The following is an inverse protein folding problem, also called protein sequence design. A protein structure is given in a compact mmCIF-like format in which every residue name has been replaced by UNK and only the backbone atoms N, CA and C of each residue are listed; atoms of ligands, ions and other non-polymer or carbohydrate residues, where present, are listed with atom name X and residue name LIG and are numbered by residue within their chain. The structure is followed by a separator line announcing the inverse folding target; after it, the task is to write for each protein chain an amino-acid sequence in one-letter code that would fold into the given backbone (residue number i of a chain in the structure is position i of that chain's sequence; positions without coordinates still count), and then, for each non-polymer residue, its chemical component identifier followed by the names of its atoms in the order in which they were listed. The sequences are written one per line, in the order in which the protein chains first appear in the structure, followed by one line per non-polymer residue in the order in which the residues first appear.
data_IF_286594924335
#
_entry.id   IF_286594924335
#
_cell.length_a   1.000
_cell.length_b   1.000
_cell.length_c   1.000
_cell.angle_alpha   90.00
_cell.angle_beta   90.00
_cell.angle_gamma   90.00
#
_symmetry.space_group_name_H-M   'P 1'
#
loop_
_entity.id
_entity.type
_entity.pdbx_description
1 polymer ?
#
# COMPACT_ATOMS: atom_id res chain seq x y z
N UNK A 1 26.17 0.26 17.82
CA UNK A 1 25.44 0.17 16.73
C UNK A 1 24.23 0.11 16.61
N UNK A 2 23.33 0.62 15.61
CA UNK A 2 21.90 0.37 15.86
C UNK A 2 21.50 -0.10 14.56
N UNK A 3 20.15 -0.80 15.04
CA UNK A 3 19.78 -1.37 13.60
C UNK A 3 18.36 -0.90 13.39
N UNK A 4 17.63 -0.16 12.27
CA UNK A 4 16.49 -0.13 11.86
C UNK A 4 15.54 -0.92 10.71
N UNK A 5 14.39 -1.43 11.70
CA UNK A 5 13.76 -2.59 10.36
C UNK A 5 12.47 -1.77 10.00
N UNK A 6 12.51 -1.33 8.45
CA UNK A 6 11.57 -0.89 7.84
C UNK A 6 10.97 -1.67 6.95
N UNK A 7 10.91 -2.77 7.18
CA UNK A 7 10.64 -3.50 5.74
C UNK A 7 9.30 -3.97 5.61
N UNK A 8 8.22 -2.96 5.92
CA UNK A 8 6.63 -2.68 5.62
C UNK A 8 6.09 -4.06 6.28
N UNK A 9 5.46 -4.77 5.08
CA UNK A 9 5.04 -6.12 5.19
C UNK A 9 5.52 -7.35 5.72
N UNK A 10 6.99 -6.99 5.48
CA UNK A 10 8.00 -8.16 6.57
C UNK A 10 8.48 -7.73 7.75
N UNK A 11 8.00 -7.10 8.23
CA UNK A 11 8.67 -6.26 9.73
C UNK A 11 8.96 -7.15 10.62
N UNK A 12 7.89 -8.09 10.84
CA UNK A 12 7.80 -9.39 11.88
C UNK A 12 8.99 -10.68 11.45
N UNK A 13 9.44 -10.40 10.10
CA UNK A 13 10.27 -11.15 9.87
C UNK A 13 11.97 -11.03 10.34
N UNK A 14 12.12 -10.45 10.98
CA UNK A 14 12.90 -9.51 11.85
C UNK A 14 12.93 -9.03 13.27
N UNK A 15 11.90 -9.34 13.66
CA UNK A 15 11.32 -9.54 15.03
C UNK A 15 11.24 -10.80 16.22
N UNK A 16 12.00 -10.73 17.52
CA UNK A 16 11.92 -11.62 18.29
C UNK A 16 10.08 -11.88 18.37
N UNK A 17 9.39 -11.19 18.88
CA UNK A 17 8.20 -10.65 18.93
C UNK A 17 7.26 -10.42 17.97
N UNK A 18 6.29 -11.21 17.30
CA UNK A 18 5.40 -10.81 16.56
C UNK A 18 4.53 -9.92 16.67
N UNK A 19 4.46 -8.78 15.88
CA UNK A 19 3.30 -7.57 16.23
C UNK A 19 1.86 -8.28 15.00
N UNK A 20 0.59 -8.38 15.76
CA UNK A 20 -0.33 -8.01 14.91
C UNK A 20 -0.80 -6.95 13.71
N UNK A 21 -0.75 -7.61 12.36
CA UNK A 21 -1.06 -6.77 11.43
C UNK A 21 -2.42 -7.05 10.51
N UNK A 22 -3.16 -5.69 10.13
CA UNK A 22 -3.90 -6.30 9.20
C UNK A 22 -3.17 -6.21 7.65
N UNK A 23 -3.36 -7.57 7.09
CA UNK A 23 -2.51 -7.78 5.77
C UNK A 23 -3.86 -7.64 4.84
N UNK A 24 -3.31 -6.81 3.52
CA UNK A 24 -4.44 -6.75 2.26
C UNK A 24 -3.72 -7.24 1.17
N UNK A 25 -4.21 -8.36 0.21
CA UNK A 25 -3.40 -8.68 -0.51
C UNK A 25 -4.77 -8.07 -2.12
N UNK A 26 -3.81 -6.72 -2.40
CA UNK A 26 -4.16 -5.52 -3.01
C UNK A 26 -3.84 -5.99 -4.91
N UNK A 27 -4.88 -5.06 -5.43
CA UNK A 27 -4.30 -5.37 -7.23
C UNK A 27 -4.35 -3.41 -7.30
N UNK A 28 -3.56 -2.85 -7.73
CA UNK A 28 -3.33 -2.00 -9.08
C UNK A 28 -3.41 -1.93 -10.65
N UNK A 29 -4.95 -2.11 -11.26
CA UNK A 29 -5.03 -1.92 -12.33
C UNK A 29 -4.12 -0.81 -13.05
N UNK A 30 -3.63 -1.27 -14.22
CA UNK A 30 -2.80 -0.19 -14.95
C UNK A 30 -3.76 -0.31 -16.56
N UNK A 31 -4.27 0.82 -16.73
CA UNK A 31 -5.19 0.92 -18.19
C UNK A 31 -4.51 1.83 -18.87
N UNK A 32 -5.05 2.16 -20.32
CA UNK A 32 -5.24 3.20 -20.37
C UNK A 32 -6.68 4.21 -21.17
N UNK A 33 -6.55 5.31 -20.12
CA UNK A 33 -7.86 6.07 -20.45
C UNK A 33 -8.08 7.05 -21.95
N UNK A 34 -9.07 7.30 -21.79
CA UNK A 34 -9.44 7.95 -23.13
C UNK A 34 -8.65 9.70 -22.64
N UNK A 35 -8.74 9.76 -23.95
CA UNK A 35 -7.76 10.89 -24.31
C UNK A 35 -7.74 12.26 -23.00
N UNK A 36 -8.73 12.60 -22.68
CA UNK A 36 -9.45 13.57 -21.81
C UNK A 36 -8.66 13.85 -20.65
N UNK A 37 -8.57 12.17 -19.88
CA UNK A 37 -7.58 12.06 -18.84
C UNK A 37 -6.01 12.03 -18.95
N UNK A 38 -5.88 11.93 -20.13
CA UNK A 38 -4.18 12.22 -20.52
C UNK A 38 -3.28 13.08 -19.61
N UNK A 39 -2.27 12.30 -18.50
CA UNK A 39 -1.75 12.93 -17.65
C UNK A 39 -2.25 13.96 -16.85
N UNK A 40 -3.37 13.25 -16.15
CA UNK A 40 -4.50 14.11 -15.05
C UNK A 40 -4.23 13.10 -14.24
N UNK A 41 -3.84 13.51 -13.16
CA UNK A 41 -4.12 12.55 -11.44
C UNK A 41 -5.32 13.42 -11.42
N UNK A 42 -6.30 12.31 -10.89
CA UNK A 42 -7.70 12.45 -10.54
C UNK A 42 -8.09 11.80 -8.78
N UNK A 43 -8.71 12.67 -7.98
CA UNK A 43 -8.83 11.52 -6.59
C UNK A 43 -10.12 11.97 -5.99
N UNK A 44 -10.96 11.23 -6.10
CA UNK A 44 -12.06 11.63 -5.32
C UNK A 44 -12.06 11.51 -4.08
N UNK A 45 -12.62 12.42 -3.19
CA UNK A 45 -12.20 12.57 -1.81
C UNK A 45 -13.07 11.93 -0.74
N UNK A 46 -14.85 11.76 -1.29
CA UNK A 46 -15.52 11.88 -0.72
C UNK A 46 -16.17 10.57 -0.85
N UNK A 47 -16.61 9.63 -0.02
CA UNK A 47 -17.50 8.39 -0.42
C UNK A 47 -16.53 7.03 -0.56
N UNK A 48 -17.08 6.49 -1.84
CA UNK A 48 -16.02 5.22 -2.48
C UNK A 48 -15.11 6.00 -3.06
N UNK A 49 -13.88 5.78 -2.20
CA UNK A 49 -12.53 6.73 -2.97
C UNK A 49 -12.06 6.01 -3.99
N UNK A 50 -12.11 6.61 -5.48
CA UNK A 50 -11.22 6.02 -6.87
C UNK A 50 -10.20 7.34 -6.99
N UNK A 51 -9.12 6.63 -7.49
CA UNK A 51 -8.25 7.77 -7.68
C UNK A 51 -7.74 7.13 -9.16
N UNK A 52 -7.28 7.99 -10.22
CA UNK A 52 -6.71 7.82 -11.68
C UNK A 52 -5.21 8.50 -11.45
N UNK A 53 -4.09 7.72 -11.75
CA UNK A 53 -2.43 8.11 -11.59
C UNK A 53 -1.92 8.03 -12.74
N UNK A 54 -1.34 8.98 -13.30
CA UNK A 54 -0.55 8.77 -14.24
C UNK A 54 0.53 7.54 -13.86
N UNK A 55 0.95 6.72 -14.79
CA UNK A 55 1.57 6.02 -14.55
C UNK A 55 2.81 5.67 -16.20
N UNK A 56 3.92 5.04 -16.31
CA UNK A 56 5.02 5.59 -17.38
C UNK A 56 3.86 4.96 -18.81
N UNK A 57 4.65 5.40 -20.04
CA UNK A 57 3.92 5.19 -20.89
C UNK A 57 2.85 5.76 -21.69
N UNK A 58 2.26 6.26 -20.65
CA UNK A 58 1.16 7.12 -20.85
C UNK A 58 -0.68 6.86 -20.33
N UNK A 59 -0.07 5.45 -19.55
CA UNK A 59 -1.08 4.83 -19.07
C UNK A 59 -1.20 5.26 -17.57
N UNK A 60 -2.05 5.02 -16.88
CA UNK A 60 -2.51 5.13 -15.40
C UNK A 60 -3.04 3.99 -14.88
N UNK A 61 -2.36 4.07 -13.18
CA UNK A 61 -2.75 3.39 -12.19
C UNK A 61 -3.97 3.45 -11.76
N UNK A 62 -5.05 2.70 -11.15
CA UNK A 62 -6.17 2.74 -10.82
C UNK A 62 -6.25 2.40 -9.54
N UNK A 63 -6.61 3.42 -8.42
CA UNK A 63 -6.90 3.30 -7.08
C UNK A 63 -8.47 2.89 -6.85
N UNK A 64 -9.06 2.33 -5.83
CA UNK A 64 -10.16 2.07 -5.21
C UNK A 64 -10.03 1.62 -3.36
N UNK A 65 -10.85 2.29 -2.99
CA UNK A 65 -10.45 1.64 -1.60
C UNK A 65 -11.30 0.26 -1.10
N UNK A 66 -12.35 -0.10 -1.65
CA UNK A 66 -12.69 -1.69 -1.15
C UNK A 66 -12.31 -2.22 -3.07
N UNK A 67 -12.03 -2.14 -4.13
CA UNK A 67 -12.22 -2.72 -5.21
C UNK A 67 -10.87 -3.15 -5.33
N UNK A 68 -10.30 -2.70 -4.54
CA UNK A 68 -8.02 -3.05 -4.87
C UNK A 68 -7.93 -4.25 -4.25
N UNK A 69 -8.82 -4.23 -2.83
CA UNK A 69 -8.26 -5.56 -1.86
C UNK A 69 -9.39 -6.74 -2.49
N UNK A 70 -8.31 -7.90 -2.84
CA UNK A 70 -8.83 -9.41 -2.76
C UNK A 70 -9.23 -9.94 -1.23
N UNK A 71 -8.35 -10.41 -0.55
CA UNK A 71 -8.20 -10.58 0.76
C UNK A 71 -7.85 -9.69 1.73
N UNK A 72 -8.27 -9.92 2.92
CA UNK A 72 -7.64 -9.36 4.54
C UNK A 72 -7.55 -10.87 4.93
N UNK A 73 -6.72 -10.40 6.12
CA UNK A 73 -6.07 -11.54 7.29
C UNK A 73 -5.36 -10.33 8.58
N UNK A 74 -5.94 -10.65 9.22
CA UNK A 74 -4.69 -10.42 10.81
C UNK A 74 -3.89 -11.88 11.12
N UNK A 75 -3.25 -10.97 11.35
CA UNK A 75 -2.06 -11.90 12.28
C UNK A 75 -0.87 -11.46 11.74
N UNK A 76 0.50 -12.27 12.21
CA UNK A 76 1.68 -12.03 11.97
C UNK A 76 2.20 -11.97 11.42
N UNK A 77 1.72 -12.63 9.48
CA UNK A 77 1.93 -12.82 8.53
C UNK A 77 1.02 -12.50 7.60
N UNK A 78 1.47 -12.15 5.78
CA UNK A 78 0.38 -12.11 5.22
C UNK A 78 -0.16 -13.38 4.87
N UNK A 79 -1.46 -14.14 4.72
CA UNK A 79 -2.06 -14.98 4.36
C UNK A 79 -2.05 -14.75 2.31
N UNK A 80 -1.99 -15.45 1.27
CA UNK A 80 -2.37 -15.57 0.21
C UNK A 80 -2.64 -16.48 -0.05
N UNK A 81 -3.92 -17.37 -0.05
CA UNK A 81 -4.80 -18.29 -0.18
C UNK A 81 -4.81 -18.50 -1.88
N UNK A 82 -5.16 -17.83 -2.97
CA UNK A 82 -5.05 -17.51 -4.21
C UNK A 82 -3.35 -17.98 -4.82
N UNK A 83 -3.48 -19.30 -5.23
CA UNK A 83 -2.30 -19.89 -6.07
C UNK A 83 -1.46 -18.48 -7.00
N UNK A 84 -2.98 -17.95 -8.06
CA UNK A 84 -2.11 -17.06 -8.86
C UNK A 84 -2.00 -15.43 -8.61
N UNK A 85 -2.34 -15.21 -7.51
CA UNK A 85 -1.98 -14.02 -6.87
C UNK A 85 -0.75 -14.41 -6.51
N UNK A 86 -0.10 -15.14 -5.86
CA UNK A 86 1.04 -15.53 -5.09
C UNK A 86 2.07 -15.08 -6.09
N UNK A 87 1.93 -15.97 -7.33
CA UNK A 87 2.94 -15.29 -8.70
C UNK A 87 3.17 -14.35 -8.58
N UNK A 88 1.89 -13.71 -8.75
CA UNK A 88 1.63 -11.89 -9.23
C UNK A 88 2.34 -10.57 -8.81
N UNK A 89 2.65 -11.27 -7.37
CA UNK A 89 2.81 -10.14 -6.27
C UNK A 89 4.52 -9.76 -6.22
N UNK A 90 4.40 -8.60 -6.19
CA UNK A 90 5.82 -8.16 -6.51
C UNK A 90 6.43 -7.83 -8.09
N UNK A 91 5.62 -8.39 -8.55
CA UNK A 91 6.33 -8.71 -10.18
C UNK A 91 5.91 -7.41 -11.31
N UNK A 92 5.53 -6.79 -11.06
CA UNK A 92 5.74 -5.73 -11.76
C UNK A 92 3.80 -6.00 -12.67
N UNK A 93 4.09 -5.08 -13.63
CA UNK A 93 2.65 -5.63 -14.39
C UNK A 93 2.54 -6.88 -14.90
N UNK A 94 1.67 -7.60 -14.26
CA UNK A 94 1.10 -8.72 -14.88
C UNK A 94 0.02 -8.59 -16.18
N UNK A 95 0.32 -8.97 -17.36
CA UNK A 95 -1.01 -8.64 -18.84
C UNK A 95 -1.88 -9.79 -18.26
N UNK A 96 -2.73 -9.33 -19.01
CA UNK A 96 -4.21 -10.53 -18.88
C UNK A 96 -3.99 -11.55 -17.70
N UNK A 97 -4.16 -10.69 -16.48
CA UNK A 97 -3.96 -12.00 -15.30
C UNK A 97 -5.47 -12.31 -15.38
N UNK A 98 -5.19 -13.76 -14.49
CA UNK A 98 -6.19 -14.92 -14.35
C UNK A 98 -7.12 -14.16 -13.34
N UNK A 99 -7.05 -13.15 -12.26
CA UNK A 99 -7.74 -12.75 -11.32
C UNK A 99 -7.21 -11.14 -11.65
N UNK A 100 -8.40 -10.72 -11.68
CA UNK A 100 -8.51 -9.58 -11.76
C UNK A 100 -9.91 -9.15 -11.37
N UNK A 101 -10.01 -7.77 -10.79
CA UNK A 101 -11.35 -6.88 -10.34
C UNK A 101 -11.51 -5.77 -11.00
N UNK A 102 -11.14 -6.08 -12.34
CA UNK A 102 -10.66 -4.80 -12.93
C UNK A 102 -12.51 -4.00 -13.53
N UNK A 103 -13.09 -4.68 -13.66
CA UNK A 103 -14.84 -4.75 -14.14
C UNK A 103 -15.33 -3.82 -12.78
N UNK A 104 -14.95 -4.13 -11.64
CA UNK A 104 -15.49 -3.68 -10.16
C UNK A 104 -14.90 -2.68 -10.41
N UNK A 105 -13.53 -2.00 -11.02
CA UNK A 105 -13.41 -0.60 -11.02
C UNK A 105 -13.63 0.13 -12.20
N UNK A 106 -13.77 -0.61 -13.47
CA UNK A 106 -14.77 0.28 -14.65
C UNK A 106 -16.09 1.00 -14.18
N UNK A 107 -16.79 -0.21 -13.19
CA UNK A 107 -18.51 0.27 -12.73
C UNK A 107 -18.53 0.99 -12.06
N UNK A 108 -17.58 1.14 -11.30
CA UNK A 108 -17.68 2.45 -10.37
C UNK A 108 -17.28 3.26 -10.68
N UNK A 109 -16.01 3.56 -11.76
CA UNK A 109 -15.34 4.45 -12.26
C UNK A 109 -16.32 5.03 -13.47
N UNK A 110 -17.91 4.64 -13.60
CA UNK A 110 -18.42 5.14 -14.65
C UNK A 110 -19.26 6.10 -13.56
N UNK A 111 -19.50 5.91 -12.52
CA UNK A 111 -20.21 7.11 -11.84
C UNK A 111 -20.07 8.21 -11.15
N UNK A 112 -18.61 8.23 -11.89
CA UNK A 112 -17.63 9.47 -11.99
C UNK A 112 -16.74 10.21 -12.99
N UNK A 113 -16.57 9.53 -13.90
CA UNK A 113 -15.76 9.63 -15.30
C UNK A 113 -16.75 9.19 -16.75
N UNK A 114 -16.45 10.26 -17.73
CA UNK A 114 -17.19 9.97 -18.88
C UNK A 114 -16.41 8.99 -19.35
N UNK A 115 -17.18 8.04 -20.51
CA UNK A 115 -16.59 7.40 -20.81
C UNK A 115 -15.42 6.25 -20.67
N UNK A 116 -15.57 5.75 -18.97
CA UNK A 116 -14.67 4.80 -18.76
C UNK A 116 -15.07 3.53 -19.24
N UNK A 117 -15.79 3.26 -19.13
CA UNK A 117 -16.09 2.24 -19.87
C UNK A 117 -14.86 1.68 -21.57
N UNK A 118 -14.46 2.91 -21.88
CA UNK A 118 -13.66 2.61 -23.16
C UNK A 118 -12.30 2.59 -22.63
N UNK A 119 -11.88 2.58 -21.36
CA UNK A 119 -10.59 2.02 -21.02
C UNK A 119 -10.39 1.10 -21.61
N UNK A 120 -8.58 0.89 -21.69
CA UNK A 120 -8.03 -0.14 -22.27
C UNK A 120 -7.53 -1.11 -20.70
N UNK A 121 -7.75 -2.08 -20.40
CA UNK A 121 -7.32 -2.80 -19.69
C UNK A 121 -5.44 -3.61 -20.19
N UNK A 122 -4.53 -2.77 -19.36
CA UNK A 122 -3.23 -3.42 -19.80
C UNK A 122 -2.57 -4.71 -19.03
N UNK A 123 -3.33 -4.47 -17.96
CA UNK A 123 -2.57 -5.18 -17.22
C UNK A 123 -2.79 -4.95 -15.07
N UNK A 124 -2.25 -5.55 -14.56
CA UNK A 124 -2.55 -5.12 -12.97
C UNK A 124 -1.21 -6.03 -12.44
N UNK A 125 -0.59 -4.83 -11.21
CA UNK A 125 0.41 -5.14 -10.50
C UNK A 125 -0.50 -5.58 -8.95
N UNK A 126 0.03 -6.46 -8.71
CA UNK A 126 -0.35 -6.96 -7.18
C UNK A 126 0.69 -7.29 -6.27
N UNK A 127 0.28 -6.69 -4.65
CA UNK A 127 1.02 -6.55 -3.56
C UNK A 127 0.45 -6.99 -2.06
N UNK A 128 0.92 -6.80 -1.52
CA UNK A 128 0.58 -7.22 0.10
C UNK A 128 0.81 -5.39 0.50
N UNK A 129 -1.01 -5.02 1.25
CA UNK A 129 -0.74 -3.89 1.87
C UNK A 129 -0.68 -4.30 3.38
N UNK A 130 -0.21 -3.35 4.54
CA UNK A 130 0.52 -3.71 5.79
C UNK A 130 -1.02 -3.06 6.76
N UNK A 131 -1.74 -2.88 7.36
CA UNK A 131 -2.33 -1.70 8.19
C UNK A 131 -2.46 -2.09 9.68
N UNK A 132 -2.66 -1.03 10.37
CA UNK A 132 -3.05 -1.54 11.95
C UNK A 132 -4.41 -2.64 12.16
N UNK A 133 -4.00 -3.75 12.84
CA UNK A 133 -5.37 -4.71 13.18
C UNK A 133 -6.81 -3.56 13.41
N UNK A 134 -7.68 -3.97 13.66
CA UNK A 134 -9.22 -3.42 14.34
C UNK A 134 -9.00 -1.80 14.30
N UNK A 135 -8.86 -1.37 13.51
CA UNK A 135 -8.88 0.17 13.01
C UNK A 135 -9.78 0.36 11.90
N UNK A 136 -11.01 -0.12 11.44
CA UNK A 136 -11.55 -0.23 10.64
C UNK A 136 -13.18 1.03 11.08
N UNK A 137 -12.80 1.41 12.01
CA UNK A 137 -13.69 2.44 12.54
C UNK A 137 -13.34 3.77 12.22
N UNK A 138 -12.05 4.02 12.04
CA UNK A 138 -11.72 5.16 11.34
C UNK A 138 -9.82 5.46 10.47
N UNK A 139 -9.69 4.25 9.48
CA UNK A 139 -9.27 3.65 9.16
C UNK A 139 -7.50 4.51 9.26
N UNK A 140 -7.51 4.59 10.41
CA UNK A 140 -5.98 5.50 10.92
C UNK A 140 -4.98 4.82 10.48
N UNK A 141 -3.70 5.42 9.80
CA UNK A 141 -2.78 5.08 9.33
C UNK A 141 -1.75 6.15 10.10
N UNK A 142 -1.01 5.89 11.18
CA UNK A 142 0.15 6.61 11.50
C UNK A 142 1.34 5.61 10.94
N UNK A 143 2.16 6.64 10.90
CA UNK A 143 3.49 6.50 10.68
C UNK A 143 4.37 5.76 12.43
N UNK A 144 4.80 5.12 12.43
CA UNK A 144 4.90 4.40 14.50
C UNK A 144 6.52 4.25 14.36
N UNK A 145 7.11 4.67 15.09
CA UNK A 145 8.83 4.35 15.22
C UNK A 145 9.02 3.66 16.48
N UNK A 146 8.99 2.48 16.56
CA UNK A 146 9.23 1.79 18.15
C UNK A 146 10.66 1.62 18.21
N UNK A 147 11.33 1.76 19.55
CA UNK A 147 12.21 0.93 20.10
C UNK A 147 11.97 -0.54 20.45
N UNK A 148 12.40 -1.72 19.86
CA UNK A 148 12.07 -3.16 20.28
C UNK A 148 12.86 -3.87 21.46
N UNK A 149 14.27 -2.82 21.33
CA UNK A 149 15.32 -3.24 22.09
C UNK A 149 16.43 -2.29 22.08
N UNK A 150 17.31 -2.22 23.18
CA UNK A 150 18.33 -1.13 23.35
C UNK A 150 18.67 -0.51 22.13
N UNK A 151 18.87 -1.00 21.12
CA UNK A 151 19.32 -0.85 20.06
C UNK A 151 19.13 -1.14 18.48
N UNK A 152 17.49 -1.36 18.73
CA UNK A 152 16.69 -1.79 17.61
C UNK A 152 15.83 -1.22 17.63
N UNK A 153 15.16 -0.49 16.55
CA UNK A 153 13.64 0.09 16.60
C UNK A 153 13.12 -0.48 14.71
N UNK A 154 12.11 -0.05 14.67
CA UNK A 154 11.11 -0.28 14.00
C UNK A 154 10.54 0.47 13.32
N UNK A 155 9.89 0.63 12.35
CA UNK A 155 9.52 1.90 11.51
C UNK A 155 8.55 1.39 10.72
N UNK A 156 6.83 1.53 11.23
CA UNK A 156 5.81 1.06 10.59
C UNK A 156 5.03 2.28 9.92
N UNK A 157 5.02 1.84 8.60
CA UNK A 157 4.64 3.23 7.52
C UNK A 157 3.32 3.24 7.31
N UNK A 158 2.38 4.25 7.47
CA UNK A 158 1.50 4.66 7.39
C UNK A 158 1.02 5.33 5.88
N UNK A 159 1.68 6.46 5.86
CA UNK A 159 1.98 6.86 4.70
C UNK A 159 3.46 7.53 4.25
N UNK A 160 3.73 7.38 2.76
CA UNK A 160 4.97 8.10 2.05
C UNK A 160 5.40 9.67 2.45
N UNK A 161 4.30 10.53 2.62
CA UNK A 161 4.43 11.74 3.21
C UNK A 161 4.77 11.74 4.75
N UNK A 162 4.46 10.93 5.37
CA UNK A 162 5.51 11.24 6.87
C UNK A 162 6.46 10.50 7.08
N UNK A 163 7.33 10.41 5.90
CA UNK A 163 8.54 9.78 6.29
C UNK A 163 9.85 10.75 6.39
N UNK A 164 9.71 11.40 6.27
CA UNK A 164 10.64 12.60 6.68
C UNK A 164 10.54 12.92 8.07
N UNK A 165 9.25 12.74 8.70
CA UNK A 165 8.45 13.03 10.23
C UNK A 165 9.37 11.26 10.63
N UNK A 166 9.26 10.50 10.25
CA UNK A 166 9.67 9.32 10.93
C UNK A 166 11.13 9.09 10.96
N UNK A 167 11.59 9.86 9.86
CA UNK A 167 13.22 10.08 9.94
C UNK A 167 13.80 10.82 11.13
N UNK A 168 12.89 12.04 10.97
CA UNK A 168 13.64 12.86 12.13
C UNK A 168 12.92 12.44 13.64
N UNK A 169 12.06 11.86 14.25
CA UNK A 169 11.70 10.94 14.87
C UNK A 169 12.63 9.65 15.66
N UNK A 170 13.22 9.12 14.43
CA UNK A 170 14.30 8.36 14.90
C UNK A 170 15.43 8.73 15.21
N UNK A 171 15.60 9.69 14.75
CA UNK A 171 17.29 10.79 14.86
C UNK A 171 16.71 11.19 16.56
N UNK A 172 15.98 11.94 16.78
CA UNK A 172 15.57 12.49 17.94
C UNK A 172 15.79 11.31 19.12
N UNK A 173 15.42 10.10 18.88
CA UNK A 173 15.39 9.15 19.88
C UNK A 173 16.97 8.23 19.90
N UNK A 174 17.93 8.57 18.76
CA UNK A 174 19.22 8.39 19.07
C UNK A 174 20.17 9.29 19.42
N UNK A 175 19.65 10.83 19.37
CA UNK A 175 20.42 11.88 19.76
C UNK A 175 20.75 11.64 21.70
N UNK A 176 19.82 11.66 22.46
CA UNK A 176 20.24 11.52 23.63
C UNK A 176 21.65 10.66 24.27
N UNK A 177 21.71 9.24 23.38
CA UNK A 177 22.67 8.38 23.87
C UNK A 177 24.20 8.79 23.74
N UNK A 178 24.27 10.30 22.56
CA UNK A 178 25.49 10.35 22.22
C UNK A 178 25.77 12.02 23.42
N UNK A 179 24.92 12.42 24.21
CA UNK A 179 25.56 13.28 25.48
C UNK A 179 25.50 12.63 26.70
N UNK A 180 25.31 11.84 27.47
CA UNK A 180 25.64 10.98 28.37
C UNK A 180 26.93 10.53 28.70
N UNK A 181 27.78 10.24 27.24
CA UNK A 181 29.18 9.64 27.47
C UNK A 181 29.83 10.77 27.66
N UNK A 182 29.86 11.71 28.32
CA UNK A 182 30.69 12.83 29.07
C UNK A 182 31.18 12.65 30.13
#
# INVERSE_FOLDING_TARGET
DYVVIATYAKINELLDESIQYQYEVVEKPVVKLPKEYKNKSVVVMDGPFMCLDPYKDGYHVLGHVEHAIHSTNVGDYPMVLNKHIVGYLNNGVIHNPKVTKINKFIEAGMEFFEDFDKLEHIGSMFTVRTVLAHREHDDARPTIVTQEAHNVYTIFSGKIGTCVQAANELVRRLQPKYGEAA
#
